data_IF_486157399022
#
_entry.id   IF_486157399022
#
_cell.length_a   1.000
_cell.length_b   1.000
_cell.length_c   1.000
_cell.angle_alpha   90.00
_cell.angle_beta   90.00
_cell.angle_gamma   90.00
#
_symmetry.space_group_name_H-M   'P 1'
#
loop_
_entity.id
_entity.type
_entity.pdbx_description
1 polymer ?
#
# COMPACT_ATOMS: atom_id res chain seq x y z
N UNK A 1 13.02 -22.80 24.62
CA UNK A 1 12.34 -22.16 22.92
C UNK A 1 11.99 -21.11 22.47
N UNK A 2 13.06 -20.67 21.47
CA UNK A 2 12.74 -18.86 21.48
C UNK A 2 11.95 -18.78 20.07
N UNK A 3 10.62 -18.78 19.85
CA UNK A 3 9.80 -18.44 18.44
C UNK A 3 10.52 -18.20 17.54
N UNK A 4 10.62 -18.45 16.32
CA UNK A 4 11.34 -17.81 15.07
C UNK A 4 9.94 -16.51 14.96
N UNK A 5 10.14 -15.49 14.35
CA UNK A 5 9.20 -14.48 13.71
C UNK A 5 8.56 -15.41 12.55
N UNK A 6 7.44 -15.64 12.58
CA UNK A 6 6.53 -16.22 11.76
C UNK A 6 7.18 -15.53 10.18
N UNK A 7 7.35 -16.33 9.24
CA UNK A 7 7.53 -15.80 7.91
C UNK A 7 6.57 -15.66 6.98
N UNK A 8 5.91 -14.06 7.04
CA UNK A 8 5.61 -13.62 6.38
C UNK A 8 4.72 -14.21 4.89
N UNK A 9 4.22 -14.78 4.81
CA UNK A 9 3.92 -15.22 2.97
C UNK A 9 4.41 -13.94 2.19
N UNK A 10 5.35 -14.62 1.17
CA UNK A 10 5.70 -14.01 0.55
C UNK A 10 4.25 -13.52 -0.91
N UNK A 11 4.66 -12.60 -1.06
CA UNK A 11 4.25 -12.05 -2.79
C UNK A 11 2.52 -11.90 -2.99
N UNK A 12 2.41 -9.97 -2.10
CA UNK A 12 1.74 -9.03 -2.05
C UNK A 12 2.51 -7.98 -2.24
N UNK A 13 2.88 -6.90 -2.96
CA UNK A 13 3.47 -5.48 -2.56
C UNK A 13 2.38 -4.65 -2.16
N UNK A 14 2.27 -4.26 -1.51
CA UNK A 14 1.73 -3.07 -0.47
C UNK A 14 1.97 -1.39 -1.28
N UNK A 15 1.32 -0.99 -1.52
CA UNK A 15 1.17 0.23 -2.48
C UNK A 15 0.47 0.95 -1.83
N UNK A 16 0.69 2.46 -1.56
CA UNK A 16 0.21 3.70 -1.18
C UNK A 16 -0.10 4.58 -2.67
N UNK A 17 -0.75 4.76 -3.16
CA UNK A 17 -1.03 5.75 -4.51
C UNK A 17 -1.59 6.69 -4.28
N UNK A 18 -0.71 7.92 -4.48
CA UNK A 18 -1.56 9.42 -4.35
C UNK A 18 -2.04 10.01 -5.66
N UNK A 19 -2.58 10.31 -6.81
CA UNK A 19 -2.76 11.19 -7.31
C UNK A 19 -4.23 12.04 -7.33
N UNK A 20 -4.05 13.48 -7.40
CA UNK A 20 -5.27 14.21 -7.56
C UNK A 20 -6.81 14.28 -8.87
N UNK A 21 -5.96 13.32 -9.73
CA UNK A 21 -6.42 12.91 -11.01
C UNK A 21 -7.59 11.84 -10.92
N UNK A 22 -8.78 11.38 -10.72
CA UNK A 22 -9.36 9.98 -10.63
C UNK A 22 -9.26 9.05 -11.87
N UNK A 23 -8.91 9.37 -13.17
CA UNK A 23 -8.82 9.31 -14.61
C UNK A 23 -7.31 8.15 -13.43
N UNK A 24 -5.92 8.81 -13.47
CA UNK A 24 -5.01 8.31 -13.34
C UNK A 24 -4.86 6.98 -11.93
N UNK A 25 -5.70 7.53 -11.44
CA UNK A 25 -5.83 7.00 -10.02
C UNK A 25 -6.78 5.16 -10.24
N UNK A 26 -7.57 5.52 -11.08
CA UNK A 26 -8.42 4.44 -11.31
C UNK A 26 -7.46 3.28 -12.61
N UNK A 27 -6.59 3.78 -13.31
CA UNK A 27 -5.78 3.07 -14.45
C UNK A 27 -4.82 2.67 -13.58
N UNK A 28 -3.85 3.16 -12.68
CA UNK A 28 -3.14 2.58 -11.63
C UNK A 28 -3.46 1.68 -11.02
N UNK A 29 -4.69 1.81 -10.07
CA UNK A 29 -5.52 0.90 -9.44
C UNK A 29 -5.03 -0.64 -10.63
N UNK A 30 -5.97 -0.41 -11.70
CA UNK A 30 -5.92 -1.33 -12.79
C UNK A 30 -4.60 -2.06 -12.94
N UNK A 31 -3.73 -1.23 -13.05
CA UNK A 31 -1.88 -1.72 -13.68
C UNK A 31 -1.52 -2.49 -12.27
N UNK A 32 -1.53 -2.08 -11.35
CA UNK A 32 -0.90 -2.50 -10.13
C UNK A 32 -1.64 -3.37 -9.30
N UNK A 33 -3.05 -3.77 -9.72
CA UNK A 33 -3.36 -5.26 -9.23
C UNK A 33 -3.42 -6.09 -9.90
N UNK A 34 -2.93 -5.71 -11.61
CA UNK A 34 -2.86 -6.89 -12.51
C UNK A 34 -1.26 -7.22 -12.29
N UNK A 35 -0.71 -6.78 -12.16
CA UNK A 35 0.47 -6.79 -11.35
C UNK A 35 1.07 -8.02 -9.98
N UNK A 36 -0.35 -7.91 -9.51
CA UNK A 36 -0.60 -8.90 -8.21
C UNK A 36 -0.13 -8.04 -6.95
N UNK A 37 -0.34 -6.62 -7.11
CA UNK A 37 0.40 -5.74 -5.67
C UNK A 37 -1.22 -5.55 -5.10
N UNK A 38 -1.51 -5.17 -4.11
CA UNK A 38 -2.04 -4.75 -3.02
C UNK A 38 -2.17 -3.04 -3.16
N UNK A 39 -3.45 -2.28 -3.17
CA UNK A 39 -3.16 -0.84 -3.95
C UNK A 39 -3.64 -0.08 -2.50
N UNK A 40 -3.65 0.62 -1.94
CA UNK A 40 -4.64 2.13 -1.52
C UNK A 40 -4.47 2.90 -2.37
N UNK A 41 -5.24 3.43 -2.82
CA UNK A 41 -5.63 4.76 -3.23
C UNK A 41 -5.76 6.16 -2.65
N UNK A 42 -5.39 7.05 -2.71
CA UNK A 42 -5.84 8.11 -2.15
C UNK A 42 -5.67 9.84 -3.22
N UNK A 43 -6.72 10.73 -2.48
CA UNK A 43 -6.68 11.97 -3.55
C UNK A 43 -5.99 12.77 -3.34
N UNK A 44 -5.23 12.62 -2.19
CA UNK A 44 -4.11 14.00 -1.82
C UNK A 44 -3.42 13.47 -0.45
N UNK A 45 -2.35 14.54 -0.17
CA UNK A 45 -1.27 14.13 0.34
C UNK A 45 -1.29 13.65 1.53
N UNK A 46 -2.65 14.55 2.14
CA UNK A 46 -2.77 14.73 3.76
C UNK A 46 -3.77 13.58 4.09
N UNK A 47 -4.18 12.64 3.45
CA UNK A 47 -4.58 11.45 3.23
C UNK A 47 -3.74 10.20 3.38
N UNK A 48 -2.79 10.32 1.91
CA UNK A 48 -1.37 9.81 2.06
C UNK A 48 -0.48 9.56 3.18
N UNK A 49 -0.26 10.55 4.18
CA UNK A 49 0.62 10.76 5.21
C UNK A 49 -0.06 10.18 6.13
N UNK A 50 -1.65 10.09 6.72
CA UNK A 50 -2.44 9.77 7.68
C UNK A 50 -2.35 8.35 7.13
N UNK A 51 -2.74 7.95 5.49
CA UNK A 51 -2.51 6.21 5.37
C UNK A 51 -1.06 5.42 5.24
N UNK A 52 0.06 6.58 5.47
CA UNK A 52 1.18 5.95 5.91
C UNK A 52 1.72 5.91 7.33
N UNK A 53 1.34 6.57 7.91
CA UNK A 53 1.53 6.70 9.36
C UNK A 53 0.34 5.37 10.16
N UNK A 54 -0.99 5.76 9.79
CA UNK A 54 -1.73 4.07 10.09
C UNK A 54 -1.06 3.30 9.92
N UNK A 55 -0.97 2.73 8.63
CA UNK A 55 0.10 1.48 8.39
C UNK A 55 1.04 1.15 8.97
N UNK A 56 1.80 2.27 9.17
CA UNK A 56 2.91 1.83 9.72
C UNK A 56 2.72 1.58 11.58
N UNK A 57 1.83 2.46 12.05
CA UNK A 57 1.78 1.84 13.57
C UNK A 57 0.73 0.93 13.87
N UNK A 58 0.48 0.31 12.72
CA UNK A 58 -0.43 -1.13 12.83
C UNK A 58 0.68 -2.35 12.87
N UNK A 59 1.56 -2.18 12.24
CA UNK A 59 2.63 -3.15 12.22
C UNK A 59 2.46 -3.38 10.99
N UNK A 60 2.03 -2.86 9.17
CA UNK A 60 1.70 -3.44 8.41
C UNK A 60 1.98 -2.16 7.37
N UNK A 61 3.37 -1.56 7.45
CA UNK A 61 3.59 -0.53 6.21
C UNK A 61 3.53 -0.78 4.94
N UNK A 62 3.70 -0.09 3.98
CA UNK A 62 3.78 0.08 2.65
C UNK A 62 5.06 -0.21 2.20
N UNK A 63 5.01 -0.99 0.93
CA UNK A 63 6.34 -1.24 0.23
C UNK A 63 6.79 -0.30 -0.82
N UNK A 64 5.48 0.46 -1.23
CA UNK A 64 6.27 1.10 -2.37
C UNK A 64 4.79 2.58 -1.53
N UNK A 65 5.41 4.07 -1.74
CA UNK A 65 4.39 4.37 -1.47
C UNK A 65 4.60 5.88 -2.39
#
# INVERSE_FOLDING_TARGET
MTQLPQSRSPNRIRVLFMDDEPLVRSSMERMLRTLGCEVKLVGDGSEAIHEFFAASTAGFPFDLV
#
